data_IF_400194207994
#
_entry.id   IF_400194207994
#
_cell.length_a   1.000
_cell.length_b   1.000
_cell.length_c   1.000
_cell.angle_alpha   90.00
_cell.angle_beta   90.00
_cell.angle_gamma   90.00
#
_symmetry.space_group_name_H-M   'P 1'
#
loop_
_entity.id
_entity.type
_entity.pdbx_description
1 polymer ?
#
# COMPACT_ATOMS: atom_id res chain seq x y z
N UNK A 1 21.45 8.99 4.80
CA UNK A 1 21.13 8.98 5.89
C UNK A 1 20.05 8.06 6.19
N UNK A 2 20.36 6.62 7.14
CA UNK A 2 19.95 5.68 6.92
C UNK A 2 18.19 6.11 7.75
N UNK A 3 17.23 5.44 7.37
CA UNK A 3 16.05 5.05 7.93
C UNK A 3 15.24 4.65 7.55
N UNK A 4 15.34 3.11 7.15
CA UNK A 4 14.46 2.21 6.63
C UNK A 4 14.18 1.11 7.20
N UNK A 5 14.13 0.70 8.69
CA UNK A 5 13.90 -0.11 9.33
C UNK A 5 13.08 -0.46 9.61
N UNK A 6 11.80 -0.29 9.32
CA UNK A 6 11.01 -0.32 10.06
C UNK A 6 9.64 -0.57 9.03
N UNK A 7 9.31 -1.52 8.07
CA UNK A 7 8.54 -1.72 6.96
C UNK A 7 8.79 -3.68 6.37
N UNK A 8 8.42 -3.62 8.17
CA UNK A 8 7.89 -5.72 7.90
C UNK A 8 6.84 -5.54 7.77
N UNK A 9 6.17 -5.61 6.10
CA UNK A 9 4.54 -6.05 5.91
C UNK A 9 4.34 -6.58 7.26
N UNK A 10 2.83 -7.00 7.36
CA UNK A 10 2.09 -8.12 7.88
C UNK A 10 2.83 -9.37 7.72
N UNK A 11 3.89 -10.09 8.24
CA UNK A 11 4.57 -11.17 7.69
C UNK A 11 2.84 -12.17 7.31
N UNK A 12 3.39 -12.05 5.67
CA UNK A 12 1.95 -13.01 5.04
C UNK A 12 1.38 -13.68 6.36
N UNK A 13 -0.04 -13.42 6.23
CA UNK A 13 -0.62 -14.54 6.74
C UNK A 13 -1.04 -15.70 6.64
N UNK A 14 -0.77 -16.22 5.15
CA UNK A 14 -0.20 -17.43 4.88
C UNK A 14 1.00 -18.07 5.19
N UNK A 15 2.36 -16.90 5.34
CA UNK A 15 3.57 -17.10 6.13
C UNK A 15 2.75 -17.95 7.40
N UNK A 16 2.70 -16.67 8.10
CA UNK A 16 2.17 -17.12 9.62
C UNK A 16 1.86 -18.28 9.80
N UNK A 17 0.75 -18.31 9.42
CA UNK A 17 -0.66 -19.72 9.33
C UNK A 17 0.43 -20.92 8.87
N UNK A 18 1.47 -20.90 8.11
CA UNK A 18 2.10 -22.02 7.70
C UNK A 18 3.34 -22.58 8.72
N UNK A 19 3.37 -21.20 9.34
CA UNK A 19 4.57 -21.15 10.46
C UNK A 19 3.79 -21.85 12.01
N UNK A 20 2.91 -21.68 11.92
CA UNK A 20 1.97 -22.15 13.24
C UNK A 20 1.47 -23.28 13.00
N UNK A 21 1.33 -23.80 11.71
CA UNK A 21 0.25 -25.42 11.19
C UNK A 21 1.86 -26.04 11.63
N UNK A 22 3.13 -25.40 11.04
CA UNK A 22 4.55 -26.59 11.28
C UNK A 22 4.62 -26.73 12.65
N UNK A 23 4.72 -25.86 13.70
CA UNK A 23 5.16 -25.91 14.65
C UNK A 23 4.02 -26.59 15.38
N UNK A 24 2.78 -26.71 15.31
CA UNK A 24 1.47 -27.26 15.81
C UNK A 24 2.22 -28.89 15.44
N UNK A 25 1.98 -29.54 14.28
CA UNK A 25 2.50 -30.17 14.16
C UNK A 25 3.95 -30.77 14.78
N UNK A 26 4.97 -30.54 14.61
CA UNK A 26 5.87 -30.81 15.70
C UNK A 26 5.61 -30.85 16.78
N UNK A 27 4.67 -30.74 17.44
CA UNK A 27 4.43 -31.55 18.88
C UNK A 27 5.32 -31.42 19.81
N UNK A 28 5.55 -30.22 21.19
CA UNK A 28 6.16 -30.04 22.16
C UNK A 28 6.04 -28.63 22.94
N UNK A 29 5.20 -28.66 24.21
CA UNK A 29 4.96 -27.85 25.16
C UNK A 29 6.21 -26.98 25.47
N UNK A 30 6.98 -26.68 24.41
CA UNK A 30 8.06 -25.62 24.94
C UNK A 30 7.67 -24.05 23.84
N UNK A 31 6.73 -24.34 23.19
CA UNK A 31 6.83 -23.29 21.96
C UNK A 31 5.67 -21.89 22.19
N UNK A 32 4.91 -22.87 23.52
CA UNK A 32 3.92 -21.76 24.18
C UNK A 32 4.34 -20.09 24.49
N UNK A 33 4.99 -20.19 25.84
CA UNK A 33 5.65 -18.82 25.46
C UNK A 33 6.53 -17.78 24.86
N UNK A 34 6.81 -18.58 23.48
CA UNK A 34 8.16 -17.72 22.92
C UNK A 34 6.90 -17.30 21.85
N UNK A 35 5.60 -18.28 21.37
CA UNK A 35 5.00 -17.90 20.42
C UNK A 35 3.85 -17.01 21.25
N UNK A 36 3.41 -16.55 21.83
CA UNK A 36 2.74 -15.51 22.82
C UNK A 36 3.52 -14.44 23.24
N UNK A 37 4.39 -14.26 23.39
CA UNK A 37 5.54 -13.04 23.52
C UNK A 37 5.77 -12.67 22.24
N UNK A 38 5.80 -13.71 21.01
CA UNK A 38 6.10 -12.97 19.30
C UNK A 38 4.48 -12.53 19.19
N UNK A 39 3.63 -13.25 19.25
CA UNK A 39 2.60 -12.37 19.45
C UNK A 39 2.25 -11.44 19.83
N UNK A 40 2.42 -11.00 21.39
CA UNK A 40 2.02 -9.93 22.13
C UNK A 40 3.35 -9.24 21.59
N UNK A 41 4.30 -9.23 21.01
CA UNK A 41 4.79 -8.13 20.67
C UNK A 41 4.42 -7.74 19.12
N UNK A 42 3.85 -8.50 17.99
CA UNK A 42 3.54 -7.91 17.42
C UNK A 42 1.85 -7.36 17.14
N UNK A 43 1.05 -7.56 18.44
CA UNK A 43 0.00 -6.43 18.62
C UNK A 43 0.52 -5.50 19.27
N UNK A 44 1.78 -5.35 20.21
CA UNK A 44 2.06 -4.38 20.63
C UNK A 44 2.56 -3.16 19.94
N UNK A 45 3.84 -3.77 19.02
CA UNK A 45 3.85 -3.26 17.47
C UNK A 45 2.54 -2.79 16.51
N UNK A 46 1.55 -1.70 17.61
CA UNK A 46 0.53 -1.38 16.11
C UNK A 46 1.90 -0.97 15.34
N UNK A 47 2.23 -1.14 13.80
CA UNK A 47 2.32 -0.85 12.54
C UNK A 47 1.28 0.27 12.59
N UNK A 48 2.27 1.55 12.65
CA UNK A 48 1.24 2.80 12.08
C UNK A 48 1.64 3.25 10.34
N UNK A 49 0.78 2.87 9.90
CA UNK A 49 1.10 3.78 8.37
C UNK A 49 1.54 5.27 8.66
N UNK A 50 1.66 5.18 7.54
CA UNK A 50 2.26 6.44 7.05
C UNK A 50 1.14 7.56 6.96
N UNK A 51 0.83 8.93 7.70
CA UNK A 51 0.23 9.94 7.97
C UNK A 51 0.20 11.05 6.88
N UNK A 52 1.79 11.30 6.68
CA UNK A 52 2.30 12.51 6.01
C UNK A 52 3.97 11.71 5.36
N UNK A 53 4.06 12.56 4.26
CA UNK A 53 5.22 12.49 3.54
C UNK A 53 5.78 13.77 3.97
N UNK A 54 7.05 13.48 4.15
CA UNK A 54 7.99 15.03 4.61
C UNK A 54 9.08 15.23 3.76
N UNK A 55 9.01 16.33 2.83
CA UNK A 55 9.70 16.52 1.59
C UNK A 55 10.57 17.43 1.50
N UNK A 56 11.97 17.46 1.15
CA UNK A 56 12.94 18.63 0.72
C UNK A 56 12.26 19.32 -0.07
N UNK A 57 12.49 21.21 0.48
CA UNK A 57 12.03 22.28 -0.44
C UNK A 57 12.51 23.07 0.22
N UNK A 58 13.55 23.72 -1.01
CA UNK A 58 14.32 24.93 -0.58
C UNK A 58 15.40 24.45 0.21
N UNK A 59 15.30 25.74 1.53
CA UNK A 59 16.04 25.91 2.77
C UNK A 59 15.49 24.62 3.71
N UNK A 60 14.11 23.84 3.44
CA UNK A 60 13.55 23.19 4.39
C UNK A 60 12.65 22.16 4.03
N UNK A 61 11.75 22.09 4.28
CA UNK A 61 11.01 20.40 4.01
C UNK A 61 9.34 21.24 4.30
N UNK A 62 8.53 20.37 3.19
CA UNK A 62 7.30 20.86 2.64
C UNK A 62 6.46 19.28 3.31
N UNK A 63 5.72 19.60 4.30
CA UNK A 63 4.67 18.13 4.52
C UNK A 63 3.46 17.71 3.62
N UNK A 64 3.26 17.00 2.87
CA UNK A 64 2.01 16.44 2.15
C UNK A 64 1.14 15.15 3.17
N UNK A 65 0.24 15.66 3.44
CA UNK A 65 -0.82 14.81 4.31
C UNK A 65 -0.79 13.47 3.34
N UNK A 66 -1.00 11.90 4.00
CA UNK A 66 -1.38 10.74 2.85
C UNK A 66 -3.06 10.54 2.38
N UNK A 67 -3.98 11.72 3.09
CA UNK A 67 -5.47 11.99 3.27
C UNK A 67 -5.46 12.51 1.94
N UNK A 68 -4.09 13.58 1.58
CA UNK A 68 -4.41 14.21 0.53
C UNK A 68 -4.20 13.67 -0.90
N UNK A 69 -3.43 12.82 -0.84
CA UNK A 69 -2.84 11.90 -2.12
C UNK A 69 -4.18 11.30 -2.88
N UNK A 70 -4.23 11.09 -4.49
CA UNK A 70 -5.15 10.93 -4.57
C UNK A 70 -4.69 9.80 -5.54
N UNK A 71 -3.51 9.51 -6.12
CA UNK A 71 -3.10 8.26 -6.56
C UNK A 71 -1.42 8.44 -6.32
N UNK A 72 -0.49 7.51 -6.63
CA UNK A 72 0.44 7.49 -6.48
C UNK A 72 0.96 6.75 -8.04
N UNK A 73 1.94 7.44 -8.90
CA UNK A 73 2.43 6.86 -10.11
C UNK A 73 3.94 7.27 -10.09
N UNK A 74 4.44 5.96 -11.42
CA UNK A 74 5.86 6.46 -11.68
C UNK A 74 5.73 6.61 -13.24
N UNK A 75 6.41 8.01 -13.18
CA UNK A 75 6.93 8.17 -15.03
C UNK A 75 8.16 8.11 -14.79
N UNK A 76 8.79 8.01 -15.95
CA UNK A 76 10.32 7.96 -16.16
C UNK A 76 11.27 7.28 -14.78
N UNK A 77 10.83 6.86 -14.15
CA UNK A 77 11.60 5.92 -12.96
C UNK A 77 11.44 7.62 -11.57
N UNK A 78 10.92 8.47 -11.57
CA UNK A 78 10.26 9.28 -10.53
C UNK A 78 8.87 8.83 -10.24
N UNK A 79 8.66 9.27 -8.85
CA UNK A 79 8.03 8.85 -8.11
C UNK A 79 7.01 10.20 -8.03
N UNK A 80 5.80 10.36 -8.09
CA UNK A 80 4.88 11.16 -8.12
C UNK A 80 3.49 11.13 -7.18
N UNK A 81 3.74 11.93 -6.01
CA UNK A 81 2.04 11.96 -5.43
C UNK A 81 1.27 13.27 -5.98
N UNK A 82 0.72 12.20 -6.53
CA UNK A 82 -0.90 13.17 -7.31
C UNK A 82 -1.94 13.80 -5.90
N UNK A 83 -2.12 14.89 -6.16
CA UNK A 83 -2.90 15.46 -4.72
C UNK A 83 -4.32 15.64 -5.35
N UNK A 84 -5.05 15.90 -4.38
CA UNK A 84 -6.60 15.99 -4.41
C UNK A 84 -6.66 17.29 -5.11
N UNK A 85 -6.10 18.31 -5.01
CA UNK A 85 -6.03 19.69 -5.52
C UNK A 85 -5.31 19.62 -7.06
N UNK A 86 -4.90 18.51 -7.70
CA UNK A 86 -4.49 18.89 -8.70
C UNK A 86 -3.21 19.17 -8.98
N UNK A 87 -2.56 19.41 -7.97
CA UNK A 87 -0.67 19.83 -7.79
C UNK A 87 0.00 18.51 -7.39
N UNK A 88 0.85 18.09 -7.51
CA UNK A 88 2.00 16.83 -7.52
C UNK A 88 3.37 17.06 -7.03
N UNK A 89 3.63 16.05 -6.00
CA UNK A 89 5.13 16.14 -5.46
C UNK A 89 6.23 15.22 -5.39
N UNK A 90 7.08 15.45 -5.78
CA UNK A 90 8.49 14.41 -6.53
C UNK A 90 8.52 13.66 -4.85
N UNK A 91 8.72 12.02 -4.71
CA UNK A 91 9.29 11.27 -3.77
C UNK A 91 10.33 10.43 -4.22
N UNK A 92 11.37 10.44 -3.01
CA UNK A 92 12.52 9.87 -3.04
C UNK A 92 12.29 8.54 -2.68
N UNK A 93 11.03 7.50 -2.74
CA UNK A 93 10.86 6.70 -2.15
C UNK A 93 10.41 5.67 -3.91
N UNK A 94 11.02 4.33 -3.90
CA UNK A 94 10.33 3.25 -4.51
C UNK A 94 8.98 3.57 -4.65
N UNK A 95 8.37 2.96 -5.31
CA UNK A 95 6.65 2.04 -5.56
C UNK A 95 6.36 0.57 -4.29
N UNK A 96 7.29 0.29 -4.49
CA UNK A 96 7.18 -1.03 -3.36
C UNK A 96 7.71 -0.19 -2.08
N UNK A 97 8.20 0.46 -1.37
CA UNK A 97 7.93 0.95 -0.12
C UNK A 97 6.80 1.44 -0.27
N UNK A 98 6.60 2.76 -0.62
CA UNK A 98 5.08 3.02 -0.63
C UNK A 98 4.04 2.04 -0.50
N UNK A 99 3.98 1.33 -0.73
CA UNK A 99 2.99 0.23 -0.60
C UNK A 99 3.47 0.04 0.48
N UNK A 100 4.38 -0.43 1.05
CA UNK A 100 4.54 -1.17 2.33
C UNK A 100 3.98 0.18 3.94
N UNK A 101 4.52 1.52 3.40
CA UNK A 101 4.12 2.96 4.47
C UNK A 101 2.84 2.65 4.21
N UNK A 102 1.67 2.35 3.32
CA UNK A 102 0.59 2.76 3.25
C UNK A 102 -0.41 2.21 3.59
N UNK A 103 -2.02 2.67 4.30
CA UNK A 103 -2.93 1.97 4.92
C UNK A 103 -3.39 0.70 4.02
N UNK A 104 -3.35 -0.37 3.64
CA UNK A 104 -3.91 -0.85 3.02
C UNK A 104 -5.42 -1.22 2.71
N UNK A 105 -6.54 -0.80 3.35
CA UNK A 105 -7.57 -0.20 3.12
C UNK A 105 -7.73 0.80 2.18
N UNK A 106 -7.05 1.71 2.45
CA UNK A 106 -6.76 2.80 1.62
C UNK A 106 -6.40 3.38 0.54
N UNK A 107 -5.28 1.79 0.07
CA UNK A 107 -4.57 2.30 -0.94
C UNK A 107 -4.50 0.69 -1.81
N UNK A 108 -4.66 0.89 -2.79
CA UNK A 108 -4.27 -0.51 -3.67
C UNK A 108 -3.32 -0.25 -4.74
N UNK A 109 -2.21 -0.69 -4.77
CA UNK A 109 -1.55 -1.53 -5.70
C UNK A 109 -2.07 -2.12 -7.30
N UNK A 110 -3.11 -0.98 -8.26
CA UNK A 110 -3.37 -1.02 -9.14
C UNK A 110 -2.02 -2.01 -10.41
N UNK A 111 -1.56 -1.25 -10.41
CA UNK A 111 0.15 -2.32 -11.39
C UNK A 111 0.82 -2.02 -11.29
N UNK A 112 2.12 -2.30 -11.59
CA UNK A 112 3.73 -1.44 -11.41
C UNK A 112 3.68 -0.24 -11.69
N UNK A 113 2.90 0.84 -12.29
CA UNK A 113 2.96 2.14 -12.34
C UNK A 113 2.13 2.69 -11.34
N UNK A 114 0.94 2.27 -10.54
CA UNK A 114 0.23 2.82 -9.92
C UNK A 114 -0.44 2.72 -8.25
N UNK A 115 -0.17 3.19 -7.41
CA UNK A 115 -1.21 2.60 -6.44
C UNK A 115 -2.14 3.68 -6.18
N UNK A 116 -3.51 3.60 -5.91
CA UNK A 116 -4.46 4.61 -6.17
C UNK A 116 -5.21 4.65 -4.79
N UNK A 117 -5.95 5.41 -4.06
CA UNK A 117 -6.73 5.71 -3.34
C UNK A 117 -7.90 5.40 -3.47
N UNK A 118 -8.90 4.50 -2.38
CA UNK A 118 -10.07 4.63 -2.64
C UNK A 118 -10.83 5.55 -2.69
N UNK A 119 -10.76 6.28 -1.93
CA UNK A 119 -11.87 8.09 -1.81
C UNK A 119 -11.67 8.58 -2.72
N UNK A 120 -10.82 8.21 -3.89
CA UNK A 120 -11.09 8.78 -4.87
C UNK A 120 -10.76 8.39 -6.49
N UNK A 121 -11.48 6.94 -6.52
CA UNK A 121 -12.42 5.92 -7.06
C UNK A 121 -13.48 6.76 -7.98
N UNK A 122 -13.45 7.00 -8.84
CA UNK A 122 -14.83 7.44 -9.31
C UNK A 122 -15.56 6.79 -10.78
N UNK A 123 -15.02 5.75 -10.98
CA UNK A 123 -15.27 4.66 -11.48
C UNK A 123 -14.46 3.44 -12.31
N UNK A 124 -15.42 2.03 -12.37
CA UNK A 124 -14.31 0.94 -13.04
C UNK A 124 -15.24 0.34 -13.89
N UNK A 125 -14.43 0.73 -15.50
CA UNK A 125 -15.72 -0.11 -16.53
C UNK A 125 -14.52 -1.24 -16.77
N UNK A 126 -15.00 -2.15 -17.12
CA UNK A 126 -14.69 -3.38 -18.07
C UNK A 126 -13.79 -2.94 -19.55
N UNK A 127 -12.70 -3.81 -19.75
CA UNK A 127 -11.70 -3.64 -20.50
C UNK A 127 -11.37 -5.00 -21.24
N UNK A 128 -10.61 -4.86 -22.47
CA UNK A 128 -10.52 -5.95 -22.94
C UNK A 128 -9.56 -7.05 -22.40
N UNK A 129 -9.92 -8.40 -22.57
CA UNK A 129 -9.13 -9.58 -22.14
C UNK A 129 -9.18 -9.23 -20.40
N UNK A 130 -10.73 -9.21 -19.88
CA UNK A 130 -11.05 -9.30 -18.74
C UNK A 130 -10.52 -8.00 -17.88
N UNK A 131 -9.32 -7.09 -18.32
CA UNK A 131 -8.84 -6.02 -17.67
C UNK A 131 -9.88 -5.22 -17.33
N UNK A 132 -9.64 -4.22 -16.23
CA UNK A 132 -10.85 -2.85 -15.62
C UNK A 132 -9.98 -1.99 -16.10
N UNK A 133 -10.64 -0.58 -15.80
CA UNK A 133 -9.79 0.43 -16.38
C UNK A 133 -10.63 1.40 -14.80
N UNK A 134 -9.66 2.31 -14.30
CA UNK A 134 -10.21 2.42 -12.91
C UNK A 134 -9.79 4.25 -13.80
N UNK A 135 -10.56 5.01 -13.44
CA UNK A 135 -11.13 6.12 -13.82
C UNK A 135 -10.71 7.18 -12.10
N UNK A 136 -10.27 7.84 -11.91
CA UNK A 136 -9.98 8.99 -10.48
C UNK A 136 -11.20 10.44 -10.87
N UNK A 137 -11.51 10.77 -9.40
CA UNK A 137 -11.84 12.21 -9.23
C UNK A 137 -11.00 12.97 -9.85
N UNK A 138 -10.91 13.92 -10.36
CA UNK A 138 -9.84 14.85 -10.47
C UNK A 138 -9.11 14.97 -11.31
N UNK A 139 -8.78 13.67 -12.03
CA UNK A 139 -7.59 12.98 -13.03
C UNK A 139 -8.36 12.35 -14.10
N UNK A 140 -9.25 12.85 -14.99
CA UNK A 140 -10.18 12.35 -16.23
C UNK A 140 -8.65 11.81 -17.25
N UNK A 141 -7.82 12.14 -17.56
CA UNK A 141 -7.01 11.56 -18.55
C UNK A 141 -5.88 10.40 -17.87
N UNK A 142 -5.75 9.97 -16.38
CA UNK A 142 -5.20 9.33 -16.12
C UNK A 142 -6.15 8.03 -16.45
N UNK A 143 -5.68 7.06 -17.08
CA UNK A 143 -6.22 5.73 -17.37
C UNK A 143 -5.21 4.55 -16.44
N UNK A 144 -6.25 4.22 -15.38
CA UNK A 144 -5.43 2.67 -14.81
C UNK A 144 -5.80 2.06 -14.79
N UNK A 145 -4.93 0.88 -15.84
CA UNK A 145 -5.72 -0.50 -16.00
C UNK A 145 -4.99 -1.59 -15.00
N UNK A 146 -5.92 -2.11 -14.58
CA UNK A 146 -6.04 -3.61 -14.34
C UNK A 146 -5.93 -4.62 -14.48
N UNK A 147 -4.77 -5.86 -14.24
CA UNK A 147 -4.82 -6.68 -14.74
C UNK A 147 -6.33 -7.09 -14.31
N UNK A 148 -6.27 -8.51 -15.63
CA UNK A 148 -7.88 -10.12 -15.27
C UNK A 148 -7.16 -10.32 -13.84
N UNK A 149 -6.03 -10.88 -13.33
CA UNK A 149 -5.68 -11.42 -12.00
C UNK A 149 -6.23 -11.00 -11.28
N UNK A 150 -5.78 -9.08 -10.76
CA UNK A 150 -5.97 -8.54 -9.65
C UNK A 150 -7.60 -7.98 -10.05
N UNK A 151 -8.33 -7.93 -11.03
CA UNK A 151 -9.58 -7.20 -11.37
C UNK A 151 -10.51 -7.51 -9.96
N UNK A 152 -10.75 -8.97 -9.95
CA UNK A 152 -11.67 -9.34 -9.17
C UNK A 152 -11.08 -9.28 -7.58
N UNK A 153 -10.03 -9.17 -7.23
CA UNK A 153 -9.03 -8.58 -5.87
C UNK A 153 -9.93 -6.98 -5.80
N UNK A 154 -9.45 -6.12 -6.68
CA UNK A 154 -9.99 -5.03 -6.75
C UNK A 154 -11.35 -4.51 -6.71
N UNK A 155 -12.43 -5.08 -7.24
CA UNK A 155 -13.85 -5.25 -6.93
C UNK A 155 -13.88 -5.46 -5.35
N UNK A 156 -13.89 -6.63 -4.75
CA UNK A 156 -13.81 -6.82 -3.59
C UNK A 156 -13.48 -5.56 -2.78
N UNK A 157 -11.79 -5.43 -2.93
CA UNK A 157 -11.65 -4.18 -1.84
C UNK A 157 -11.89 -2.66 -1.98
N UNK A 158 -13.44 -2.50 -2.88
CA UNK A 158 -13.73 -1.45 -3.06
C UNK A 158 -14.94 -1.45 -2.43
N UNK A 159 -15.65 -2.78 -2.87
CA UNK A 159 -16.90 -3.12 -1.93
C UNK A 159 -17.14 -3.46 0.00
N UNK A 160 -15.86 -3.49 0.30
CA UNK A 160 -15.33 -2.75 1.98
C UNK A 160 -16.26 -2.44 2.56
#
# INVERSE_FOLDING_TARGET
FNSFDYLLKPLDADELEAAIDKATKAGKNYADENLRQLFDSLQKNQFRYRERCLLPYRDGYKTVRVSDINHIETENKTVYLRLNNGTSEVVNMSMDELEQQLNPDCFFRANRQYIINIEYVLFLSNYFGGKLIVRLKGYPNTKITVSKEKAQRLKEWIDK
#
